data_IF_368036173677
#
_entry.id   IF_368036173677
#
_cell.length_a   1.000
_cell.length_b   1.000
_cell.length_c   1.000
_cell.angle_alpha   90.00
_cell.angle_beta   90.00
_cell.angle_gamma   90.00
#
_symmetry.space_group_name_H-M   'P 1'
#
loop_
_entity.id
_entity.type
_entity.pdbx_description
1 polymer ?
#
# COMPACT_ATOMS: atom_id res chain seq x y z
N UNK A 1 32.38 -49.06 -46.48
CA UNK A 1 32.64 -47.55 -45.81
C UNK A 1 31.28 -46.96 -45.82
N UNK A 2 30.62 -46.86 -44.22
CA UNK A 2 29.34 -46.28 -44.90
C UNK A 2 29.82 -44.93 -43.62
N UNK A 3 28.66 -43.80 -44.70
CA UNK A 3 29.40 -42.64 -44.60
C UNK A 3 27.94 -42.19 -44.66
N UNK A 4 27.02 -40.98 -43.83
CA UNK A 4 26.93 -40.15 -43.02
C UNK A 4 25.61 -40.24 -42.33
N UNK A 5 25.43 -39.90 -40.54
CA UNK A 5 25.44 -38.91 -40.11
C UNK A 5 23.31 -38.53 -40.16
N UNK A 6 23.01 -39.35 -39.04
CA UNK A 6 22.17 -38.31 -37.99
C UNK A 6 21.49 -37.11 -37.75
N UNK A 7 20.11 -37.14 -38.75
CA UNK A 7 19.26 -36.00 -38.76
C UNK A 7 18.83 -35.61 -36.93
N UNK A 8 19.30 -34.91 -36.26
CA UNK A 8 19.15 -34.11 -34.95
C UNK A 8 17.63 -33.27 -34.93
N UNK A 9 16.95 -33.81 -34.93
CA UNK A 9 15.73 -33.01 -34.66
C UNK A 9 16.56 -32.41 -32.86
N UNK A 10 16.27 -30.79 -33.97
CA UNK A 10 16.38 -30.54 -31.98
C UNK A 10 14.79 -29.61 -31.36
N UNK A 11 14.57 -30.34 -30.03
CA UNK A 11 12.92 -30.06 -29.89
C UNK A 11 13.20 -28.78 -28.89
N UNK A 12 12.82 -27.91 -29.40
CA UNK A 12 12.89 -26.19 -28.21
C UNK A 12 11.92 -27.06 -27.34
N UNK A 13 11.87 -27.04 -26.05
CA UNK A 13 11.26 -27.24 -24.85
C UNK A 13 11.11 -25.47 -24.47
N UNK A 14 10.02 -25.43 -24.87
CA UNK A 14 9.50 -23.79 -24.28
C UNK A 14 9.07 -24.42 -22.84
N UNK A 15 9.95 -23.91 -21.48
CA UNK A 15 9.61 -24.54 -20.47
C UNK A 15 8.78 -23.10 -20.27
N UNK A 16 7.94 -22.91 -19.90
CA UNK A 16 6.56 -21.66 -19.42
C UNK A 16 6.74 -22.19 -18.01
N UNK A 17 8.28 -21.41 -17.39
CA UNK A 17 8.20 -21.48 -16.16
C UNK A 17 6.78 -20.50 -15.68
N UNK A 18 5.80 -20.87 -15.06
CA UNK A 18 4.68 -20.28 -14.36
C UNK A 18 5.69 -18.99 -13.92
N UNK A 19 5.82 -18.08 -14.17
CA UNK A 19 5.99 -16.69 -13.35
C UNK A 19 4.92 -16.76 -12.11
N UNK A 20 5.81 -16.60 -10.97
CA UNK A 20 4.79 -16.60 -9.72
C UNK A 20 3.88 -15.19 -9.30
N UNK A 21 3.15 -15.87 -9.46
CA UNK A 21 2.48 -14.76 -9.50
C UNK A 21 2.34 -13.60 -8.45
N UNK A 22 2.93 -12.61 -8.42
CA UNK A 22 3.59 -11.65 -7.79
C UNK A 22 2.12 -11.12 -7.09
N UNK A 23 2.17 -11.75 -5.76
CA UNK A 23 1.01 -10.92 -4.89
C UNK A 23 1.49 -9.50 -4.86
N UNK A 24 0.17 -9.03 -5.67
CA UNK A 24 0.11 -7.66 -6.31
C UNK A 24 -0.10 -6.49 -4.64
N UNK A 25 1.07 -6.28 -4.31
CA UNK A 25 1.80 -5.21 -3.78
C UNK A 25 0.71 -4.04 -3.82
N UNK A 26 -0.37 -4.02 -4.01
CA UNK A 26 -0.99 -2.76 -4.46
C UNK A 26 -0.82 -1.33 -2.87
N UNK A 27 -1.11 -0.67 -3.58
CA UNK A 27 -0.55 0.50 -2.43
C UNK A 27 -2.08 0.54 -1.22
N UNK A 28 -1.81 0.80 0.04
CA UNK A 28 -3.08 0.14 0.36
C UNK A 28 -3.85 -0.68 0.54
N UNK A 29 -3.20 -1.43 0.27
CA UNK A 29 -4.01 -3.23 -0.16
C UNK A 29 -5.49 -2.88 -0.53
N UNK A 30 -5.23 -1.69 -2.06
CA UNK A 30 -6.04 -1.86 -2.98
C UNK A 30 -7.29 -1.14 -2.41
N UNK A 31 -7.24 -0.51 -1.27
CA UNK A 31 -8.09 0.45 -0.13
C UNK A 31 -7.96 1.73 -1.32
N UNK A 32 -9.50 2.57 -1.54
CA UNK A 32 -9.43 3.64 -2.02
C UNK A 32 -8.45 5.09 -0.95
N UNK A 33 -7.45 5.55 -1.60
CA UNK A 33 -7.26 6.56 -0.44
C UNK A 33 -8.17 8.16 -0.20
N UNK A 34 -8.81 8.38 -1.47
CA UNK A 34 -9.94 9.95 -1.28
C UNK A 34 -11.05 9.45 -0.35
N UNK A 35 -11.57 7.89 -0.41
CA UNK A 35 -12.68 7.62 0.30
C UNK A 35 -12.60 7.60 1.38
N UNK A 36 -11.29 7.50 2.53
CA UNK A 36 -10.48 7.77 3.59
C UNK A 36 -10.90 9.04 4.35
N UNK A 37 -10.72 10.20 3.02
CA UNK A 37 -10.62 11.37 3.33
C UNK A 37 -12.20 12.18 3.36
N UNK A 38 -12.73 11.70 1.98
CA UNK A 38 -13.87 12.11 1.88
C UNK A 38 -14.73 11.89 2.27
N UNK A 39 -15.02 10.11 2.63
CA UNK A 39 -16.61 9.09 3.03
C UNK A 39 -15.78 8.77 4.57
N UNK A 40 -15.09 9.02 4.98
CA UNK A 40 -14.55 8.50 6.50
C UNK A 40 -14.66 6.94 6.36
N UNK A 41 -14.60 6.07 5.12
CA UNK A 41 -14.35 5.17 5.56
C UNK A 41 -13.49 3.84 4.25
N UNK A 42 -12.77 2.96 4.58
CA UNK A 42 -12.32 2.22 3.77
C UNK A 42 -12.91 1.54 2.80
N UNK A 43 -12.75 1.59 1.53
CA UNK A 43 -13.83 1.39 0.42
C UNK A 43 -12.81 0.60 -0.31
N UNK A 44 -13.24 -0.38 -0.55
CA UNK A 44 -12.26 -1.52 -1.88
C UNK A 44 -12.60 -0.13 -3.00
N UNK A 45 -10.99 -0.09 -3.59
CA UNK A 45 -10.95 0.48 -5.35
C UNK A 45 -11.15 -0.58 -5.57
N UNK A 46 -11.83 -0.36 -6.95
CA UNK A 46 -12.26 -1.12 -8.37
C UNK A 46 -10.32 -1.48 -9.44
N UNK A 47 -10.38 -2.36 -9.77
CA UNK A 47 -8.97 -3.09 -10.67
C UNK A 47 -8.95 -2.33 -12.05
N UNK A 48 -10.22 -1.32 -12.64
CA UNK A 48 -10.01 -0.88 -13.57
C UNK A 48 -10.02 0.38 -13.59
N UNK A 49 -9.86 0.75 -12.29
CA UNK A 49 -9.91 2.46 -11.87
C UNK A 49 -8.73 2.58 -11.58
N UNK A 50 -7.49 2.68 -11.94
CA UNK A 50 -6.10 3.12 -10.71
C UNK A 50 -5.34 4.15 -11.78
N UNK A 51 -4.18 4.11 -10.68
CA UNK A 51 -2.92 4.97 -11.08
C UNK A 51 -1.88 4.64 -10.44
N UNK A 52 -0.67 4.67 -10.73
CA UNK A 52 0.96 4.65 -10.54
C UNK A 52 1.20 5.87 -9.59
N UNK A 53 1.58 5.52 -8.25
CA UNK A 53 2.37 6.69 -7.91
C UNK A 53 3.62 6.46 -7.00
N UNK A 54 4.48 7.02 -6.87
CA UNK A 54 5.81 6.40 -6.03
C UNK A 54 6.21 4.80 -6.21
N UNK A 55 5.85 4.31 -7.75
CA UNK A 55 6.37 2.87 -7.80
C UNK A 55 5.25 1.83 -7.11
N UNK A 56 3.90 2.31 -6.39
CA UNK A 56 3.18 1.74 -6.30
C UNK A 56 1.47 2.17 -7.11
N UNK A 57 1.03 0.91 -7.51
CA UNK A 57 -0.47 1.06 -7.59
C UNK A 57 -1.35 1.32 -6.68
N UNK A 58 -2.21 2.42 -7.37
CA UNK A 58 -3.18 2.74 -6.44
C UNK A 58 -4.14 2.53 -6.95
N UNK A 59 -5.94 2.03 -6.47
CA UNK A 59 -6.99 1.70 -6.71
C UNK A 59 -7.72 2.82 -6.22
N UNK A 60 -9.01 2.82 -6.89
CA UNK A 60 -10.40 4.03 -6.65
C UNK A 60 -11.44 3.44 -6.86
N UNK A 61 -12.84 3.79 -5.98
CA UNK A 61 -13.89 3.43 -6.19
C UNK A 61 -14.67 4.26 -7.08
N UNK A 62 -13.87 5.51 -8.03
CA UNK A 62 -14.37 5.98 -8.86
C UNK A 62 -13.59 6.55 -10.24
N UNK A 63 -13.61 7.09 -11.27
CA UNK A 63 -12.50 7.92 -11.58
C UNK A 63 -12.56 9.03 -10.61
N UNK A 64 -13.32 9.92 -10.75
CA UNK A 64 -13.53 10.79 -10.01
C UNK A 64 -12.70 10.71 -8.57
N UNK A 65 -12.33 10.06 -7.71
CA UNK A 65 -11.71 9.82 -7.17
C UNK A 65 -10.24 9.45 -7.34
N UNK A 66 -10.28 8.80 -8.54
CA UNK A 66 -8.78 8.81 -9.23
C UNK A 66 -8.24 10.20 -9.46
N UNK A 67 -9.40 11.09 -10.21
CA UNK A 67 -8.80 12.64 -10.54
C UNK A 67 -8.44 13.36 -9.15
N UNK A 68 -8.93 13.39 -8.48
CA UNK A 68 -9.04 14.03 -7.12
C UNK A 68 -7.19 13.06 -6.76
N UNK A 69 -7.11 12.29 -6.64
CA UNK A 69 -5.76 11.83 -6.38
C UNK A 69 -4.78 12.53 -7.23
N UNK A 70 -5.15 12.17 -8.09
CA UNK A 70 -3.94 12.94 -9.29
C UNK A 70 -3.31 14.14 -9.23
N UNK A 71 -4.44 14.83 -8.95
CA UNK A 71 -4.59 16.27 -8.46
C UNK A 71 -3.61 16.53 -7.50
N UNK A 72 -4.24 15.80 -6.51
CA UNK A 72 -2.86 15.93 -5.12
C UNK A 72 -2.71 14.81 -3.91
N UNK A 73 -1.89 13.76 -4.37
CA UNK A 73 -1.42 12.43 -4.32
C UNK A 73 -1.16 12.54 -2.75
N UNK A 74 -0.71 13.72 -2.58
CA UNK A 74 0.22 13.99 -0.84
C UNK A 74 -0.99 14.66 0.26
N UNK A 75 -2.27 14.76 -0.48
CA UNK A 75 -2.94 15.05 0.71
C UNK A 75 -3.74 13.88 0.84
N UNK A 76 -4.05 12.80 0.54
CA UNK A 76 -4.72 11.39 0.26
C UNK A 76 -4.16 10.37 0.78
N UNK A 77 -2.80 9.89 0.81
CA UNK A 77 -1.52 9.05 1.17
C UNK A 77 -1.56 9.65 2.60
N UNK A 78 -1.57 8.32 2.99
CA UNK A 78 -1.40 8.77 4.64
C UNK A 78 -0.06 8.57 5.48
N UNK A 79 -0.26 9.43 6.38
CA UNK A 79 0.62 9.73 7.54
C UNK A 79 2.46 8.08 7.65
N UNK A 80 2.88 8.65 7.75
CA UNK A 80 3.81 8.09 8.21
C UNK A 80 4.49 6.87 6.99
N UNK A 81 3.90 7.42 5.73
CA UNK A 81 3.88 6.10 4.54
C UNK A 81 2.92 4.98 5.14
N UNK A 82 1.51 5.53 5.57
CA UNK A 82 0.90 3.70 5.57
C UNK A 82 1.66 3.07 7.14
N UNK A 83 2.71 3.06 7.74
CA UNK A 83 2.52 2.73 8.97
C UNK A 83 2.01 2.61 9.94
N UNK A 84 2.36 1.71 10.93
CA UNK A 84 1.36 1.29 12.02
C UNK A 84 2.15 2.71 12.89
N UNK A 85 1.01 3.74 13.29
CA UNK A 85 1.54 4.89 14.49
C UNK A 85 1.68 4.55 15.72
N UNK A 86 0.96 3.51 16.35
CA UNK A 86 1.70 2.72 18.09
C UNK A 86 2.83 2.13 17.24
N UNK A 87 3.07 1.00 16.48
CA UNK A 87 4.50 0.23 16.37
C UNK A 87 5.31 1.36 16.24
N UNK A 88 5.28 2.26 15.35
CA UNK A 88 6.22 3.63 14.87
C UNK A 88 6.63 4.23 17.05
N UNK A 89 5.30 4.64 17.60
CA UNK A 89 5.82 4.75 18.93
C UNK A 89 6.95 3.83 19.71
N UNK A 90 6.58 2.23 19.04
CA UNK A 90 7.67 1.56 19.80
C UNK A 90 8.95 1.45 18.97
N UNK A 91 9.26 2.39 18.29
CA UNK A 91 10.75 2.38 17.31
C UNK A 91 10.70 1.32 16.50
N UNK A 92 9.40 0.61 16.06
CA UNK A 92 9.50 -0.45 14.85
C UNK A 92 8.32 -0.11 13.92
N UNK A 93 8.76 0.01 12.60
CA UNK A 93 8.39 -0.13 11.23
C UNK A 93 7.76 -1.63 10.53
N UNK A 94 6.73 -0.79 11.41
CA UNK A 94 4.60 -2.34 11.16
C UNK A 94 4.38 -2.13 10.33
N UNK A 95 3.21 -2.77 9.28
CA UNK A 95 2.75 -2.16 8.26
C UNK A 95 1.42 -1.34 8.77
N UNK A 96 0.79 -0.38 8.77
CA UNK A 96 -0.87 -0.30 9.10
C UNK A 96 -1.61 -1.09 8.58
N UNK A 97 -2.57 -1.50 9.16
CA UNK A 97 -4.08 -1.99 8.75
C UNK A 97 -5.05 -0.84 8.04
N UNK A 98 -4.88 -0.78 6.70
CA UNK A 98 -5.74 0.18 5.65
C UNK A 98 -7.15 0.36 6.69
N UNK A 99 -8.14 -1.17 6.96
CA UNK A 99 -9.43 -0.78 7.33
C UNK A 99 -9.01 -0.19 9.12
N UNK A 100 -8.08 -0.35 9.95
CA UNK A 100 -8.10 0.44 10.89
C UNK A 100 -7.28 1.76 10.73
N UNK A 101 -8.18 2.69 10.33
CA UNK A 101 -7.61 3.98 10.29
C UNK A 101 -8.18 4.89 11.07
N UNK A 102 -7.70 6.37 11.36
CA UNK A 102 -8.21 7.37 11.73
C UNK A 102 -7.51 8.76 11.21
N UNK A 103 -9.10 9.51 10.55
CA UNK A 103 -8.55 10.81 10.03
C UNK A 103 -8.58 11.93 11.29
N UNK A 104 -7.35 12.25 11.45
CA UNK A 104 -7.34 13.50 12.37
C UNK A 104 -6.50 14.83 11.86
N UNK A 105 -7.23 15.58 11.76
CA UNK A 105 -7.31 16.84 10.81
C UNK A 105 -7.63 16.68 9.45
N UNK A 106 -7.18 16.90 8.64
CA UNK A 106 -7.53 16.39 7.00
C UNK A 106 -6.23 15.57 6.65
N UNK A 107 -5.70 14.25 7.51
CA UNK A 107 -4.89 13.38 7.11
C UNK A 107 -5.31 12.03 7.88
N UNK A 108 -4.81 10.90 7.06
CA UNK A 108 -5.43 9.82 7.51
C UNK A 108 -3.79 9.13 8.07
N UNK A 109 -4.00 8.26 9.29
CA UNK A 109 -3.22 7.55 9.61
C UNK A 109 -3.50 6.00 10.22
N UNK A 110 -2.73 4.96 10.06
CA UNK A 110 -2.89 3.50 10.37
C UNK A 110 -2.65 3.26 11.52
N UNK A 111 -3.24 2.13 12.47
CA UNK A 111 -3.10 1.51 13.05
C UNK A 111 -3.03 -0.36 12.45
N UNK A 112 -1.85 -0.76 13.54
CA UNK A 112 -1.99 -2.37 12.52
C UNK A 112 -3.38 -3.53 13.06
N UNK A 113 -4.17 -2.90 14.11
CA UNK A 113 -5.08 -3.73 14.79
C UNK A 113 -6.01 -2.89 15.38
N UNK A 114 -7.50 -3.34 15.76
CA UNK A 114 -8.18 -2.28 16.55
C UNK A 114 -8.31 -1.77 17.87
N UNK A 115 -7.46 -2.80 18.61
CA UNK A 115 -6.98 -2.26 19.68
C UNK A 115 -5.84 -0.94 19.61
N UNK A 116 -4.98 -1.22 18.82
CA UNK A 116 -3.73 -0.12 18.59
C UNK A 116 -4.83 1.29 17.56
N UNK A 117 -5.91 0.89 17.16
CA UNK A 117 -6.86 2.20 16.54
C UNK A 117 -7.42 2.55 17.75
N UNK A 118 -7.95 2.28 18.80
CA UNK A 118 -8.68 2.57 19.99
C UNK A 118 -7.50 3.29 20.65
N UNK A 119 -6.47 2.62 21.23
CA UNK A 119 -4.67 3.36 22.04
C UNK A 119 -4.57 4.62 20.80
N UNK A 120 -4.69 4.69 19.29
CA UNK A 120 -4.18 6.04 18.93
C UNK A 120 -5.78 6.96 19.26
N UNK A 121 -6.94 6.59 18.91
CA UNK A 121 -7.72 7.36 19.09
C UNK A 121 -8.29 7.91 20.96
N UNK A 122 -7.45 7.68 21.88
CA UNK A 122 -7.47 7.83 23.27
C UNK A 122 -6.34 8.93 23.69
N UNK A 123 -5.11 8.60 22.32
CA UNK A 123 -4.21 9.60 22.80
C UNK A 123 -3.90 10.21 21.53
N UNK A 124 -4.72 11.09 20.45
CA UNK A 124 -4.07 11.16 19.06
C UNK A 124 -2.67 12.03 19.13
N UNK A 125 -2.71 13.37 19.53
CA UNK A 125 -1.66 14.25 19.73
C UNK A 125 -0.08 13.74 20.67
N UNK A 126 -0.52 13.04 21.34
CA UNK A 126 0.96 12.35 21.96
C UNK A 126 1.11 11.38 20.94
N UNK A 127 0.59 10.43 20.52
CA UNK A 127 1.12 9.14 20.00
C UNK A 127 1.87 9.97 17.98
N UNK A 128 1.06 10.58 17.82
CA UNK A 128 1.51 10.98 16.63
C UNK A 128 2.64 12.03 16.71
N UNK A 129 3.17 12.85 17.64
CA UNK A 129 4.39 13.16 18.09
C UNK A 129 5.27 12.35 18.34
N UNK A 130 4.97 11.42 19.29
CA UNK A 130 6.27 10.45 19.35
C UNK A 130 6.25 9.37 18.17
N UNK A 131 5.30 9.46 17.17
CA UNK A 131 5.72 8.16 16.06
C UNK A 131 6.65 9.31 15.23
N UNK A 132 6.28 10.62 15.05
CA UNK A 132 7.07 12.02 14.14
C UNK A 132 8.45 11.32 14.66
N UNK A 133 8.63 11.33 15.93
CA UNK A 133 9.96 11.72 16.37
C UNK A 133 11.02 9.93 15.78
N UNK A 134 10.11 9.35 16.06
CA UNK A 134 10.97 7.88 15.62
C UNK A 134 10.88 7.70 14.26
N UNK A 135 9.82 7.93 13.50
CA UNK A 135 10.11 8.21 11.96
C UNK A 135 10.96 8.80 11.50
N UNK A 136 11.59 10.02 11.64
CA UNK A 136 12.69 10.66 11.32
C UNK A 136 14.01 9.91 11.63
N UNK A 137 13.89 9.30 13.06
CA UNK A 137 15.29 8.81 13.54
C UNK A 137 15.56 7.37 12.63
N UNK A 138 14.39 6.57 11.96
CA UNK A 138 14.00 5.57 11.07
C UNK A 138 14.44 5.71 9.90
N UNK A 139 13.72 6.88 9.14
CA UNK A 139 14.35 7.72 7.65
C UNK A 139 14.73 8.52 7.91
N UNK A 140 15.82 8.78 7.71
CA UNK A 140 16.75 9.71 7.61
C UNK A 140 16.46 10.51 6.25
#
# INVERSE_FOLDING_TARGET
MFDTRLKTLALAVLIALPLPALARDWALGGYDPVAYVTQNRAVAGRADVVTTWRGREYHFASEEHRALFEANPRAYTPGFDGLCVVALTEGRSEPGDPQQFLTIGQRVYFAGSASRKQTLASHPRELLMKAKAMWIKIKP
#
